data_IF_669382027306
#
_entry.id   IF_669382027306
#
_cell.length_a   1.000
_cell.length_b   1.000
_cell.length_c   1.000
_cell.angle_alpha   90.00
_cell.angle_beta   90.00
_cell.angle_gamma   90.00
#
_symmetry.space_group_name_H-M   'P 1'
#
loop_
_entity.id
_entity.type
_entity.pdbx_description
1 polymer ?
#
# COMPACT_ATOMS: atom_id res chain seq x y z
N UNK A 1 3.05 5.35 -24.62
CA UNK A 1 2.18 5.87 -23.40
C UNK A 1 1.83 4.64 -23.07
N UNK A 2 2.78 4.09 -22.03
CA UNK A 2 2.07 3.15 -21.30
C UNK A 2 1.12 3.44 -20.12
N UNK A 3 -0.12 2.87 -20.74
CA UNK A 3 -1.57 2.97 -19.73
C UNK A 3 -1.38 1.84 -18.52
N UNK A 4 -0.72 1.99 -17.79
CA UNK A 4 -0.47 1.21 -16.66
C UNK A 4 -1.68 1.34 -15.88
N UNK A 5 -3.02 1.15 -16.38
CA UNK A 5 -3.58 0.88 -15.31
C UNK A 5 -2.98 0.16 -13.54
N UNK A 6 -3.30 1.17 -12.30
CA UNK A 6 -2.27 0.88 -11.56
C UNK A 6 -3.01 -0.09 -10.76
N UNK A 7 -2.23 -0.94 -10.78
CA UNK A 7 -3.22 -2.47 -10.44
C UNK A 7 -3.40 -2.06 -8.95
N UNK A 8 -4.96 -2.71 -8.78
CA UNK A 8 -5.62 -3.08 -7.36
C UNK A 8 -5.31 -3.99 -6.50
N UNK A 9 -4.71 -4.12 -5.70
CA UNK A 9 -3.85 -4.92 -4.35
C UNK A 9 -5.37 -5.38 -3.59
N UNK A 10 -5.30 -6.25 -3.39
CA UNK A 10 -6.02 -6.97 -1.71
C UNK A 10 -5.27 -6.44 -0.68
N UNK A 11 -5.42 -6.98 0.38
CA UNK A 11 -5.14 -7.23 1.45
C UNK A 11 -3.68 -8.50 1.59
N UNK A 12 -4.38 -9.53 1.01
CA UNK A 12 -3.79 -10.19 1.25
C UNK A 12 -2.42 -10.77 -0.03
N UNK A 13 -2.64 -9.57 -0.98
CA UNK A 13 -1.84 -9.64 -2.00
C UNK A 13 -0.61 -8.55 -1.36
N UNK A 14 -1.26 -7.40 -0.86
CA UNK A 14 -0.09 -6.52 0.15
C UNK A 14 0.49 -6.56 0.93
N UNK A 15 0.07 -7.83 1.79
CA UNK A 15 0.44 -8.47 3.07
C UNK A 15 1.42 -9.82 2.51
N UNK A 16 1.17 -9.94 1.15
CA UNK A 16 2.53 -11.22 0.67
C UNK A 16 3.79 -10.66 0.38
N UNK A 17 3.43 -9.08 -0.10
CA UNK A 17 4.17 -8.29 -0.89
C UNK A 17 5.33 -7.28 0.21
N UNK A 18 4.82 -7.29 1.29
CA UNK A 18 5.24 -6.58 2.28
C UNK A 18 5.63 -7.52 3.09
N UNK A 19 5.57 -8.97 3.34
CA UNK A 19 6.21 -10.21 3.81
C UNK A 19 5.57 -9.88 5.78
N UNK A 20 4.08 -9.02 5.95
CA UNK A 20 3.54 -8.59 6.89
C UNK A 20 2.26 -9.06 7.28
N UNK A 21 1.69 -9.32 8.29
CA UNK A 21 0.46 -9.62 8.79
C UNK A 21 -0.55 -8.83 7.82
N UNK A 22 -1.90 -9.92 7.58
CA UNK A 22 -3.12 -8.92 7.13
C UNK A 22 -3.44 -8.04 7.87
N UNK A 23 -3.57 -8.53 9.22
CA UNK A 23 -3.68 -7.35 10.14
C UNK A 23 -3.40 -6.17 10.44
N UNK A 24 -1.74 -6.14 10.15
CA UNK A 24 -0.63 -5.16 10.01
C UNK A 24 -1.62 -4.24 8.67
N UNK A 25 -1.89 -5.03 7.81
CA UNK A 25 -2.20 -3.89 6.46
C UNK A 25 -3.79 -3.23 6.99
N UNK A 26 -4.35 -3.91 7.59
CA UNK A 26 -5.79 -3.11 8.15
C UNK A 26 -4.99 -2.06 9.04
N UNK A 27 -4.38 -2.26 9.80
CA UNK A 27 -3.83 -1.41 10.93
C UNK A 27 -3.17 0.05 10.22
N UNK A 28 -2.66 -0.51 9.49
CA UNK A 28 -2.17 1.11 8.59
C UNK A 28 -3.14 1.58 7.85
N UNK A 29 -4.28 1.04 7.31
CA UNK A 29 -5.11 1.76 6.09
C UNK A 29 -5.89 2.17 7.51
N UNK A 30 -6.34 1.71 8.74
CA UNK A 30 -7.07 2.58 9.61
C UNK A 30 -6.23 3.69 10.24
N UNK A 31 -4.55 3.86 10.41
CA UNK A 31 -3.93 4.27 11.16
C UNK A 31 -4.00 5.83 9.74
N UNK A 32 -4.49 5.48 8.81
CA UNK A 32 -4.33 6.70 7.50
C UNK A 32 -2.51 6.52 6.85
N UNK A 33 -1.95 5.49 6.98
CA UNK A 33 -0.25 5.48 6.84
C UNK A 33 -0.73 4.80 5.44
N UNK A 34 -1.42 3.99 5.19
CA UNK A 34 -1.40 3.01 3.89
C UNK A 34 -2.66 4.01 3.20
N UNK A 35 -2.79 4.64 2.00
CA UNK A 35 -3.73 4.57 1.16
C UNK A 35 -4.16 3.61 0.93
N UNK A 36 -5.62 3.40 0.98
CA UNK A 36 -6.52 2.62 0.32
C UNK A 36 -8.00 2.90 0.05
N UNK A 37 -8.67 2.34 -1.02
CA UNK A 37 -10.10 2.75 -1.58
C UNK A 37 -10.85 1.39 -1.08
N UNK A 38 -12.47 1.98 -0.20
CA UNK A 38 -13.13 0.76 0.27
C UNK A 38 -14.36 0.56 -0.83
N UNK A 39 -14.22 -0.74 -1.65
CA UNK A 39 -15.43 -0.81 -2.63
C UNK A 39 -15.52 -2.21 -2.09
N UNK A 40 -16.40 -2.35 -1.22
CA UNK A 40 -16.42 -3.23 -0.27
C UNK A 40 -15.77 -4.15 0.12
N UNK A 41 -14.46 -4.56 -0.09
CA UNK A 41 -13.38 -4.68 0.39
C UNK A 41 -12.16 -3.47 0.34
N UNK A 42 -11.13 -3.55 1.14
CA UNK A 42 -10.25 -2.45 1.14
C UNK A 42 -9.12 -2.75 -0.43
N UNK A 43 -9.09 -2.16 -1.47
CA UNK A 43 -8.11 -2.52 -2.28
C UNK A 43 -7.17 -1.05 -2.26
N UNK A 44 -5.60 -1.45 -2.47
CA UNK A 44 -5.01 -0.49 -2.34
C UNK A 44 -4.33 -0.71 -3.78
N UNK A 45 -3.64 0.94 -3.92
CA UNK A 45 -3.03 0.79 -5.29
C UNK A 45 -1.82 0.47 -5.51
N UNK A 46 -1.09 -0.25 -5.91
CA UNK A 46 0.68 -0.44 -6.70
C UNK A 46 1.37 0.44 -6.36
N UNK A 47 1.10 1.77 -6.71
CA UNK A 47 1.41 2.97 -6.42
C UNK A 47 1.98 3.59 -5.06
N UNK A 48 0.24 3.57 -4.40
CA UNK A 48 0.40 3.81 -2.98
C UNK A 48 1.19 3.18 -2.32
N UNK A 49 1.18 1.81 -2.46
CA UNK A 49 2.09 0.68 -1.65
C UNK A 49 3.48 0.79 -1.76
N UNK A 50 3.69 1.19 -2.99
CA UNK A 50 5.21 1.63 -2.92
C UNK A 50 5.67 3.32 -2.55
N UNK A 51 4.75 4.29 -2.54
CA UNK A 51 4.77 5.52 -1.77
C UNK A 51 4.76 4.98 -0.76
N UNK A 52 3.72 3.97 0.24
CA UNK A 52 4.21 3.69 2.01
C UNK A 52 5.32 2.99 1.91
N UNK A 53 6.13 2.62 1.10
CA UNK A 53 7.58 2.02 1.77
C UNK A 53 8.40 2.84 1.17
N UNK A 54 8.91 3.86 0.20
CA UNK A 54 9.32 5.30 0.47
C UNK A 54 9.17 6.16 1.53
N UNK A 55 8.32 6.23 2.25
CA UNK A 55 7.53 6.96 3.42
C UNK A 55 8.01 6.12 4.93
N UNK A 56 8.14 5.43 4.78
CA UNK A 56 8.51 4.28 5.68
C UNK A 56 10.01 4.67 6.15
N UNK A 57 10.78 4.28 4.43
CA UNK A 57 11.87 4.19 4.87
C UNK A 57 12.60 5.22 5.80
N UNK A 58 13.31 4.67 6.56
CA UNK A 58 14.52 5.30 7.65
C UNK A 58 15.13 6.28 7.10
N UNK A 59 15.77 6.11 5.61
CA UNK A 59 16.59 6.83 5.12
C UNK A 59 15.64 7.98 4.19
N UNK A 60 16.10 9.22 4.81
CA UNK A 60 15.84 10.35 4.64
C UNK A 60 16.36 10.67 3.16
N UNK A 61 15.52 10.61 1.87
CA UNK A 61 15.88 10.86 0.54
C UNK A 61 16.07 12.39 0.79
N UNK A 62 17.52 12.53 0.75
CA UNK A 62 17.48 13.93 0.12
C UNK A 62 17.29 14.83 -0.49
N UNK A 63 16.17 15.75 -0.88
CA UNK A 63 15.84 16.65 -1.71
C UNK A 63 16.99 16.85 -2.67
#
# INVERSE_FOLDING_TARGET
MSNDSDKLLTIEEAAKILRVSTRSIVRYIESGRLVASKIGVWRIKESDLRGFLDKTSNVKKKK
#
